data_IF_322620216013
#
_entry.id   IF_322620216013
#
_cell.length_a   1.000
_cell.length_b   1.000
_cell.length_c   1.000
_cell.angle_alpha   90.00
_cell.angle_beta   90.00
_cell.angle_gamma   90.00
#
_symmetry.space_group_name_H-M   'P 1'
#
loop_
_entity.id
_entity.type
_entity.pdbx_description
1 polymer ?
#
# COMPACT_ATOMS: atom_id res chain seq x y z
N UNK A 1 -26.76 9.93 36.44
CA UNK A 1 -27.38 11.42 36.03
C UNK A 1 -26.98 12.27 35.23
N UNK A 2 -25.35 12.08 35.19
CA UNK A 2 -25.16 13.02 34.28
C UNK A 2 -25.24 12.68 32.51
N UNK A 3 -24.89 11.09 32.07
CA UNK A 3 -25.62 10.41 30.87
C UNK A 3 -26.56 11.45 30.38
N UNK A 4 -27.52 11.54 31.04
CA UNK A 4 -29.07 11.75 30.74
C UNK A 4 -29.29 13.66 30.04
N UNK A 5 -28.16 14.16 30.96
CA UNK A 5 -28.31 15.91 30.68
C UNK A 5 -27.28 15.82 29.19
N UNK A 6 -26.45 15.29 28.66
CA UNK A 6 -25.46 15.14 27.40
C UNK A 6 -26.56 14.95 26.54
N UNK A 7 -27.39 13.96 26.73
CA UNK A 7 -28.13 13.38 26.02
C UNK A 7 -29.34 14.08 25.22
N UNK A 8 -30.07 15.20 26.08
CA UNK A 8 -30.97 16.26 26.16
C UNK A 8 -30.11 17.47 24.94
N UNK A 9 -28.94 17.33 25.59
CA UNK A 9 -28.26 18.97 24.71
C UNK A 9 -27.94 18.40 23.23
N UNK A 10 -27.66 17.06 22.97
CA UNK A 10 -27.28 16.61 21.49
C UNK A 10 -28.44 17.07 20.63
N UNK A 11 -27.51 17.56 19.07
CA UNK A 11 -28.73 17.54 18.42
C UNK A 11 -29.39 16.77 17.67
N UNK A 12 -30.74 17.24 17.15
CA UNK A 12 -31.74 16.20 16.58
C UNK A 12 -30.82 14.95 15.54
N UNK A 13 -29.85 15.30 15.12
CA UNK A 13 -29.48 14.43 13.91
C UNK A 13 -28.23 13.66 14.65
N UNK A 14 -27.82 14.11 15.62
CA UNK A 14 -26.82 13.21 16.66
C UNK A 14 -27.90 12.24 16.92
N UNK A 15 -28.82 12.11 17.40
CA UNK A 15 -29.94 11.29 18.06
C UNK A 15 -30.19 10.10 17.06
N UNK A 16 -30.56 10.97 15.78
CA UNK A 16 -30.56 9.61 15.12
C UNK A 16 -29.64 8.53 14.89
N UNK A 17 -28.48 9.35 14.75
CA UNK A 17 -26.96 8.66 14.53
C UNK A 17 -26.84 7.47 15.80
N UNK A 18 -27.17 7.86 16.67
CA UNK A 18 -27.03 7.27 17.82
C UNK A 18 -28.24 6.12 18.02
N UNK A 19 -29.03 6.50 17.94
CA UNK A 19 -30.29 5.76 17.78
C UNK A 19 -30.20 4.32 16.46
N UNK A 20 -29.63 5.24 15.58
CA UNK A 20 -28.98 3.86 14.48
C UNK A 20 -27.87 3.28 14.71
N UNK A 21 -27.11 3.53 15.75
CA UNK A 21 -25.91 2.97 16.00
C UNK A 21 -26.33 1.51 17.21
N UNK A 22 -27.41 2.25 17.94
CA UNK A 22 -28.07 1.21 18.79
C UNK A 22 -28.85 0.33 17.96
N UNK A 23 -29.35 0.25 16.95
CA UNK A 23 -29.73 -0.73 16.55
C UNK A 23 -29.23 -1.38 15.44
N UNK A 24 -27.91 -1.22 15.01
CA UNK A 24 -27.05 -2.18 14.61
C UNK A 24 -26.58 -2.96 15.62
N UNK A 25 -26.75 -2.80 16.82
CA UNK A 25 -25.90 -3.36 17.75
C UNK A 25 -24.89 -3.28 18.28
N UNK A 26 -24.59 -1.55 18.02
CA UNK A 26 -22.90 -1.16 18.03
C UNK A 26 -23.80 -0.47 19.29
N UNK A 27 -23.01 -0.75 20.34
CA UNK A 27 -23.23 -0.03 21.77
C UNK A 27 -22.17 0.64 22.56
N UNK A 28 -21.07 0.59 22.13
CA UNK A 28 -19.63 1.07 22.68
C UNK A 28 -19.04 1.09 20.86
N UNK A 29 -18.61 2.92 21.50
CA UNK A 29 -18.12 3.74 20.28
C UNK A 29 -17.84 5.05 20.72
N UNK A 30 -16.60 5.57 20.11
CA UNK A 30 -16.00 7.13 20.33
C UNK A 30 -17.14 8.03 20.13
N UNK A 31 -17.17 9.05 20.99
CA UNK A 31 -18.31 10.00 20.83
C UNK A 31 -17.89 10.87 19.27
N UNK A 32 -16.93 10.96 18.97
CA UNK A 32 -16.01 11.10 17.60
C UNK A 32 -16.74 10.64 16.56
N UNK A 33 -17.49 9.04 16.90
CA UNK A 33 -18.03 8.39 15.59
C UNK A 33 -19.02 9.30 15.20
N UNK A 34 -19.84 9.76 16.05
CA UNK A 34 -21.17 10.58 16.22
C UNK A 34 -21.04 12.04 14.83
N UNK A 35 -20.23 12.70 15.02
CA UNK A 35 -19.72 13.99 14.63
C UNK A 35 -19.33 13.07 12.75
N UNK A 36 -18.50 12.44 12.98
CA UNK A 36 -17.77 11.80 11.62
C UNK A 36 -19.26 11.29 10.91
N UNK A 37 -19.72 10.27 11.42
CA UNK A 37 -21.50 10.30 10.40
C UNK A 37 -21.92 11.38 10.29
N UNK A 38 -21.91 12.05 10.98
CA UNK A 38 -22.80 13.41 10.25
C UNK A 38 -22.23 14.48 9.01
N UNK A 39 -20.75 14.28 9.71
CA UNK A 39 -19.81 15.09 8.59
C UNK A 39 -19.98 14.14 7.13
N UNK A 40 -19.78 13.13 7.11
CA UNK A 40 -19.93 12.21 5.95
C UNK A 40 -21.57 12.13 5.39
N UNK A 41 -22.86 12.00 6.43
CA UNK A 41 -24.08 12.50 5.88
C UNK A 41 -24.35 13.79 4.80
N UNK A 42 -23.75 15.12 5.79
CA UNK A 42 -23.90 15.83 5.30
C UNK A 42 -23.16 16.04 4.00
N UNK A 43 -21.95 15.55 3.71
CA UNK A 43 -21.11 16.07 2.53
C UNK A 43 -21.59 15.29 1.67
N UNK A 44 -22.47 13.56 1.60
CA UNK A 44 -22.61 12.90 0.65
C UNK A 44 -24.04 13.80 -0.06
N UNK A 45 -24.96 14.22 0.80
CA UNK A 45 -26.55 14.91 0.56
C UNK A 45 -25.99 15.88 -0.18
N UNK A 46 -24.99 17.11 0.55
CA UNK A 46 -24.43 18.26 -0.62
C UNK A 46 -24.01 17.82 -1.75
N UNK A 47 -23.54 16.85 -1.89
CA UNK A 47 -22.54 16.27 -3.34
C UNK A 47 -23.73 15.52 -4.24
N UNK A 48 -24.53 14.67 -3.74
CA UNK A 48 -26.02 14.69 -4.45
C UNK A 48 -26.74 15.14 -4.93
N UNK A 49 -26.99 16.20 -4.34
CA UNK A 49 -28.18 17.78 -4.78
C UNK A 49 -27.61 18.54 -5.43
N UNK A 50 -25.98 18.62 -5.69
CA UNK A 50 -25.43 19.23 -6.36
C UNK A 50 -25.15 18.97 -7.78
N UNK A 51 -24.87 17.55 -8.25
CA UNK A 51 -24.85 16.52 -8.96
C UNK A 51 -26.17 16.52 -9.52
N UNK A 52 -27.68 16.23 -8.63
CA UNK A 52 -28.90 16.09 -9.13
C UNK A 52 -29.34 17.75 -9.72
N UNK A 53 -28.80 18.92 -9.01
CA UNK A 53 -28.83 19.96 -9.63
C UNK A 53 -28.68 20.30 -11.34
N UNK A 54 -27.50 19.96 -11.55
CA UNK A 54 -26.62 19.74 -12.80
C UNK A 54 -27.67 19.03 -13.27
N UNK A 55 -28.20 18.08 -13.57
CA UNK A 55 -29.12 17.46 -14.44
C UNK A 55 -30.51 17.99 -14.38
N UNK A 56 -31.33 18.72 -13.33
CA UNK A 56 -32.22 19.54 -13.48
C UNK A 56 -31.99 20.64 -14.64
N UNK A 57 -31.03 21.24 -13.81
CA UNK A 57 -30.32 22.75 -15.22
C UNK A 57 -30.69 21.89 -16.78
N UNK A 58 -29.61 20.77 -16.71
CA UNK A 58 -29.47 20.27 -18.30
C UNK A 58 -31.04 19.89 -18.60
N UNK A 59 -31.79 19.27 -18.00
CA UNK A 59 -33.17 19.11 -18.48
C UNK A 59 -34.09 20.25 -18.84
N UNK A 60 -33.96 21.40 -18.12
CA UNK A 60 -34.59 22.81 -18.46
C UNK A 60 -35.83 22.84 -17.00
N UNK A 61 -35.80 21.89 -16.32
CA UNK A 61 -36.35 22.09 -15.07
C UNK A 61 -36.26 23.22 -14.32
N UNK A 62 -37.56 23.62 -13.33
CA UNK A 62 -37.28 24.72 -12.64
C UNK A 62 -36.80 23.88 -10.94
N UNK A 63 -37.26 23.02 -11.22
CA UNK A 63 -36.64 22.40 -9.33
C UNK A 63 -36.33 20.66 -10.23
N UNK A 64 -35.55 20.03 -8.93
CA UNK A 64 -35.23 18.83 -8.74
C UNK A 64 -36.25 17.67 -8.48
N UNK A 65 -36.23 16.64 -9.28
CA UNK A 65 -36.95 15.73 -9.48
C UNK A 65 -36.43 14.59 -8.67
N UNK A 66 -37.33 13.89 -8.19
CA UNK A 66 -36.95 12.17 -8.05
C UNK A 66 -35.57 11.64 -8.80
N UNK A 67 -36.15 11.39 -10.37
CA UNK A 67 -35.63 11.22 -11.07
C UNK A 67 -34.26 11.63 -11.30
N UNK A 68 -33.78 12.59 -11.43
CA UNK A 68 -32.70 13.84 -11.08
C UNK A 68 -31.65 13.49 -9.73
N UNK A 69 -32.29 12.93 -8.38
CA UNK A 69 -31.79 12.46 -7.43
C UNK A 69 -31.40 10.52 -7.43
N UNK A 70 -31.87 9.97 -8.20
CA UNK A 70 -31.82 8.97 -8.47
C UNK A 70 -30.64 8.74 -9.10
N UNK A 71 -30.42 9.45 -10.77
CA UNK A 71 -29.47 9.49 -11.52
C UNK A 71 -28.08 10.16 -11.33
N UNK A 72 -28.41 10.86 -10.13
CA UNK A 72 -26.89 11.52 -9.26
C UNK A 72 -26.61 10.37 -8.21
N UNK A 73 -27.19 9.72 -7.67
CA UNK A 73 -27.32 8.38 -6.60
C UNK A 73 -26.36 7.41 -7.50
N UNK A 74 -26.82 7.08 -8.74
CA UNK A 74 -26.49 6.10 -9.75
C UNK A 74 -25.21 6.01 -10.15
N UNK A 75 -24.82 7.25 -10.43
CA UNK A 75 -23.58 7.77 -11.10
C UNK A 75 -22.19 7.80 -9.92
N UNK A 76 -22.72 8.14 -8.81
CA UNK A 76 -22.15 8.09 -7.53
C UNK A 76 -21.41 6.94 -7.29
N UNK A 77 -22.80 5.69 -7.20
CA UNK A 77 -22.38 4.24 -6.44
C UNK A 77 -21.08 3.43 -7.50
N UNK A 78 -21.35 4.24 -8.89
CA UNK A 78 -20.66 2.96 -9.64
C UNK A 78 -18.93 3.44 -9.59
N UNK A 79 -18.45 4.86 -8.57
CA UNK A 79 -17.37 5.14 -8.36
C UNK A 79 -16.75 5.04 -7.34
N UNK A 80 -18.16 5.43 -5.89
CA UNK A 80 -17.51 5.29 -4.84
C UNK A 80 -17.79 4.31 -3.81
N UNK A 81 -18.82 3.11 -3.90
CA UNK A 81 -18.93 2.29 -3.56
C UNK A 81 -18.21 0.67 -4.26
N UNK A 82 -17.52 -0.45 -3.25
CA UNK A 82 -16.99 -1.19 -3.70
C UNK A 82 -18.49 -2.18 -4.06
N UNK A 83 -18.88 -2.62 -5.09
CA UNK A 83 -19.89 -3.49 -5.04
C UNK A 83 -18.90 -4.64 -5.00
N UNK A 84 -19.70 -5.99 -3.96
CA UNK A 84 -18.97 -7.41 -3.97
C UNK A 84 -18.94 -8.43 -5.75
N UNK A 85 -17.83 -8.34 -6.25
CA UNK A 85 -17.63 -8.83 -7.17
C UNK A 85 -19.29 -9.49 -7.61
N UNK A 86 -19.69 -10.03 -8.70
CA UNK A 86 -20.63 -10.94 -9.16
C UNK A 86 -20.18 -12.21 -8.64
N UNK A 87 -20.84 -12.87 -8.20
CA UNK A 87 -20.12 -14.83 -8.51
C UNK A 87 -19.77 -15.39 -9.73
N UNK A 88 -20.68 -15.12 -11.17
CA UNK A 88 -19.93 -15.53 -11.79
C UNK A 88 -18.62 -15.64 -12.48
N UNK A 89 -18.01 -13.79 -12.29
CA UNK A 89 -17.41 -13.32 -12.58
C UNK A 89 -15.81 -14.42 -11.73
N UNK A 90 -15.95 -14.45 -10.40
CA UNK A 90 -15.45 -15.25 -9.47
C UNK A 90 -15.23 -16.31 -9.54
N UNK A 91 -16.36 -16.89 -10.01
CA UNK A 91 -16.25 -18.65 -10.51
C UNK A 91 -15.48 -18.56 -12.19
N UNK A 92 -15.80 -17.97 -12.92
CA UNK A 92 -14.98 -17.79 -14.50
C UNK A 92 -13.46 -17.93 -14.04
N UNK A 93 -12.74 -17.20 -13.21
CA UNK A 93 -11.89 -16.26 -12.40
C UNK A 93 -11.15 -17.84 -12.05
N UNK A 94 -11.67 -18.19 -10.98
CA UNK A 94 -11.84 -19.83 -10.66
C UNK A 94 -11.26 -20.53 -11.06
N UNK A 95 -11.85 -21.21 -12.09
CA UNK A 95 -12.09 -22.23 -13.13
C UNK A 95 -10.48 -21.66 -14.25
N UNK A 96 -10.39 -20.69 -14.41
CA UNK A 96 -9.23 -20.26 -14.99
C UNK A 96 -7.84 -20.59 -14.16
N UNK A 97 -7.81 -20.33 -12.54
CA UNK A 97 -7.02 -20.39 -11.84
C UNK A 97 -6.58 -21.98 -11.61
N UNK A 98 -7.90 -22.65 -11.08
CA UNK A 98 -7.73 -23.83 -11.11
C UNK A 98 -7.60 -24.96 -11.89
N UNK A 99 -7.26 -24.50 -13.46
CA UNK A 99 -6.69 -25.29 -14.22
C UNK A 99 -5.32 -25.31 -14.54
N UNK A 100 -4.52 -24.80 -13.51
CA UNK A 100 -3.19 -24.79 -13.47
C UNK A 100 -2.70 -26.22 -12.41
N UNK A 101 -2.33 -27.14 -12.45
CA UNK A 101 -2.24 -28.13 -11.33
C UNK A 101 -1.38 -27.76 -10.55
N UNK A 102 -1.56 -28.00 -9.40
CA UNK A 102 0.03 -27.72 -7.95
C UNK A 102 0.60 -27.52 -8.02
N UNK A 103 1.89 -27.48 -7.80
CA UNK A 103 2.98 -27.19 -8.38
C UNK A 103 3.55 -28.55 -7.63
N UNK A 104 4.40 -29.25 -7.70
CA UNK A 104 5.01 -30.77 -7.23
C UNK A 104 5.32 -29.98 -6.13
N UNK A 105 5.00 -30.78 -4.96
CA UNK A 105 5.33 -30.23 -3.40
C UNK A 105 6.87 -31.51 -3.27
N UNK A 106 7.86 -31.02 -3.27
CA UNK A 106 9.20 -30.75 -2.51
C UNK A 106 8.99 -31.20 -1.16
N UNK A 107 8.82 -32.25 -0.67
CA UNK A 107 8.64 -32.43 0.45
C UNK A 107 10.07 -32.63 1.37
N UNK A 108 10.28 -31.32 2.23
CA UNK A 108 11.18 -31.26 2.93
C UNK A 108 10.31 -30.48 4.38
N UNK A 109 10.95 -30.62 5.47
CA UNK A 109 9.79 -29.72 6.20
C UNK A 109 10.61 -28.56 6.51
N UNK A 110 9.92 -27.66 5.98
CA UNK A 110 9.79 -26.17 6.37
C UNK A 110 9.05 -25.29 5.10
N UNK A 111 8.96 -23.78 5.34
CA UNK A 111 8.33 -23.00 4.36
C UNK A 111 9.29 -22.74 3.43
N UNK A 112 9.37 -22.92 2.32
CA UNK A 112 9.77 -22.96 1.02
C UNK A 112 10.15 -21.36 1.16
N UNK A 113 10.82 -20.79 0.55
CA UNK A 113 11.55 -19.33 0.64
C UNK A 113 11.42 -19.27 -0.94
N UNK A 114 10.40 -18.14 -1.78
CA UNK A 114 11.17 -18.29 -3.14
C UNK A 114 12.37 -18.04 -3.70
N UNK A 115 12.84 -18.03 -4.80
CA UNK A 115 14.50 -17.75 -5.36
C UNK A 115 14.86 -16.40 -4.90
N UNK A 116 16.19 -16.13 -3.81
CA UNK A 116 16.83 -15.07 -3.40
C UNK A 116 16.35 -13.87 -4.77
N UNK A 117 16.50 -14.05 -5.64
CA UNK A 117 16.21 -12.74 -6.40
C UNK A 117 14.66 -12.21 -6.08
N UNK A 118 13.90 -13.20 -5.45
CA UNK A 118 12.56 -12.87 -5.55
C UNK A 118 12.12 -12.94 -4.05
N UNK A 119 13.23 -12.68 -3.44
CA UNK A 119 12.84 -12.72 -1.71
C UNK A 119 13.96 -11.36 -1.08
N UNK A 120 12.84 -10.65 -0.25
CA UNK A 120 13.11 -8.96 0.30
C UNK A 120 14.14 -9.42 1.62
N UNK A 121 14.97 -10.47 1.93
CA UNK A 121 15.70 -10.86 2.67
C UNK A 121 17.06 -10.06 2.78
N UNK A 122 17.28 -9.50 1.54
CA UNK A 122 19.14 -8.33 1.40
C UNK A 122 18.35 -7.52 1.66
N UNK A 123 19.27 -6.69 2.07
CA UNK A 123 19.32 -4.95 1.76
C UNK A 123 19.53 -4.13 0.66
N UNK A 124 18.44 -3.69 0.47
CA UNK A 124 18.24 -3.01 -1.15
C UNK A 124 19.03 -2.00 -1.21
N UNK A 125 19.24 -1.08 -0.09
CA UNK A 125 19.84 0.18 0.30
C UNK A 125 21.43 -0.34 0.23
N UNK A 126 21.87 1.34 -0.13
CA UNK A 126 23.56 0.81 0.44
C UNK A 126 24.04 2.38 0.81
N UNK A 127 24.53 2.32 2.22
CA UNK A 127 25.14 3.93 2.70
C UNK A 127 26.20 4.31 1.60
N UNK A 128 26.43 5.13 1.22
CA UNK A 128 27.41 6.02 0.45
C UNK A 128 28.64 6.63 1.99
N UNK A 129 29.30 5.83 2.45
CA UNK A 129 30.04 6.25 3.66
C UNK A 129 31.13 6.67 2.43
N UNK A 130 31.66 7.55 2.54
CA UNK A 130 32.75 8.50 1.76
C UNK A 130 34.29 7.62 2.74
N UNK A 131 34.71 6.45 2.52
CA UNK A 131 36.17 6.14 2.33
C UNK A 131 37.03 7.10 2.67
N UNK A 132 37.10 7.85 3.87
CA UNK A 132 38.21 8.39 4.46
C UNK A 132 39.49 7.39 4.63
N UNK A 133 39.82 6.81 3.49
CA UNK A 133 41.24 6.42 3.49
C UNK A 133 42.27 7.07 3.20
N UNK A 134 43.00 7.42 4.39
CA UNK A 134 43.92 8.83 4.04
C UNK A 134 45.16 7.83 3.06
N UNK A 135 45.82 8.48 1.66
CA UNK A 135 46.70 7.51 0.85
C UNK A 135 47.68 7.41 2.01
N UNK A 136 48.05 6.41 1.90
CA UNK A 136 49.64 5.91 1.98
C UNK A 136 50.50 6.36 0.88
N UNK A 137 51.34 6.80 1.32
CA UNK A 137 52.55 7.16 -0.08
C UNK A 137 52.88 6.26 -0.66
N UNK A 138 53.12 6.17 -1.94
CA UNK A 138 53.50 4.77 -3.18
C UNK A 138 55.02 4.86 -2.25
N UNK A 139 55.53 4.14 -1.60
CA UNK A 139 57.47 3.64 -1.90
C UNK A 139 57.55 3.08 -2.76
N UNK A 140 57.99 3.99 -4.16
CA UNK A 140 59.45 3.32 -5.05
C UNK A 140 59.95 2.52 -4.24
N UNK A 141 60.30 1.20 -4.26
CA UNK A 141 61.76 0.50 -4.22
C UNK A 141 61.44 -0.48 -5.59
N UNK A 142 62.39 -0.20 -6.83
CA UNK A 142 63.33 -0.78 -7.87
C UNK A 142 63.81 -2.40 -7.39
N UNK A 143 63.72 -3.53 -8.03
CA UNK A 143 64.68 -3.98 -8.30
C UNK A 143 64.26 -5.60 -9.03
N UNK A 144 64.50 -5.80 -10.47
CA UNK A 144 65.22 -6.41 -10.99
C UNK A 144 64.81 -7.93 -10.62
N UNK A 145 64.17 -8.60 -12.38
CA UNK A 145 64.14 -9.81 -13.07
C UNK A 145 64.68 -11.48 -12.35
N UNK A 146 63.72 -12.27 -13.04
CA UNK A 146 63.69 -13.55 -13.26
C UNK A 146 63.66 -14.83 -12.99
N UNK A 147 62.59 -15.36 -13.87
CA UNK A 147 62.57 -16.93 -14.14
C UNK A 147 61.43 -17.52 -13.18
N UNK A 148 60.90 -17.91 -14.04
CA UNK A 148 59.66 -19.18 -13.60
C UNK A 148 60.21 -20.02 -13.68
N UNK A 149 60.17 -21.54 -13.13
CA UNK A 149 59.15 -22.60 -13.62
C UNK A 149 58.18 -23.21 -12.55
N UNK A 150 57.09 -23.40 -13.04
CA UNK A 150 56.49 -24.20 -12.13
C UNK A 150 56.70 -26.00 -12.29
N UNK A 151 56.06 -26.73 -11.05
CA UNK A 151 55.02 -27.06 -11.22
C UNK A 151 54.06 -27.06 -9.86
N UNK A 152 52.67 -27.16 -10.06
CA UNK A 152 51.64 -27.85 -9.71
C UNK A 152 51.42 -27.56 -7.43
N UNK A 153 50.47 -26.54 -7.55
CA UNK A 153 48.99 -27.32 -6.53
C UNK A 153 47.86 -26.21 -6.67
N UNK A 154 46.42 -26.67 -6.77
CA UNK A 154 45.56 -26.09 -6.45
C UNK A 154 44.85 -24.68 -5.75
N UNK A 155 43.51 -24.55 -6.12
CA UNK A 155 42.50 -24.08 -5.95
C UNK A 155 42.83 -22.67 -6.33
N UNK A 156 42.01 -22.05 -7.28
CA UNK A 156 40.33 -21.38 -7.61
C UNK A 156 39.97 -21.00 -8.86
N UNK A 157 39.11 -21.56 -9.05
CA UNK A 157 38.11 -20.84 -10.21
C UNK A 157 37.22 -20.09 -9.93
N UNK A 158 38.00 -19.11 -10.24
CA UNK A 158 37.45 -17.40 -9.48
C UNK A 158 35.93 -17.62 -11.28
N UNK A 159 35.15 -18.44 -10.55
CA UNK A 159 33.67 -18.42 -11.51
C UNK A 159 33.35 -17.06 -11.13
N UNK A 160 33.76 -16.24 -12.11
CA UNK A 160 32.41 -14.47 -11.87
C UNK A 160 30.91 -15.03 -12.34
N UNK A 161 30.52 -15.35 -11.00
CA UNK A 161 29.64 -14.60 -10.48
C UNK A 161 29.27 -13.53 -11.47
N UNK A 162 28.23 -13.62 -12.44
CA UNK A 162 27.94 -12.08 -13.40
C UNK A 162 26.55 -11.65 -11.87
N UNK A 163 27.30 -10.84 -11.07
CA UNK A 163 26.77 -9.75 -10.04
C UNK A 163 25.20 -9.42 -11.04
N UNK A 164 24.34 -9.91 -11.12
CA UNK A 164 22.82 -9.12 -11.83
C UNK A 164 22.45 -8.14 -10.20
N UNK A 165 22.71 -6.71 -10.84
CA UNK A 165 22.58 -5.71 -10.48
C UNK A 165 20.90 -5.44 -9.93
N UNK A 166 20.64 -6.45 -8.83
CA UNK A 166 19.07 -5.62 -8.19
C UNK A 166 19.60 -4.34 -8.22
N UNK A 167 18.67 -3.24 -8.34
CA UNK A 167 19.12 -2.10 -8.11
C UNK A 167 19.22 -1.54 -6.76
N UNK A 168 20.29 -1.00 -6.78
CA UNK A 168 20.71 -0.83 -5.43
C UNK A 168 20.56 0.75 -5.38
N UNK A 169 19.90 1.20 -4.41
CA UNK A 169 19.56 2.72 -4.37
C UNK A 169 20.67 3.29 -3.38
N UNK A 170 21.45 4.26 -3.66
CA UNK A 170 22.38 4.67 -2.41
C UNK A 170 21.72 5.85 -2.11
N UNK A 171 22.36 6.08 -0.61
CA UNK A 171 21.93 7.10 0.19
C UNK A 171 22.90 8.03 0.33
N UNK A 172 23.19 9.35 0.40
CA UNK A 172 24.05 10.64 1.07
C UNK A 172 24.09 10.48 2.38
N UNK A 173 25.16 9.97 3.04
CA UNK A 173 25.05 10.92 4.25
C UNK A 173 25.24 12.39 4.56
N UNK A 174 24.38 12.65 5.60
CA UNK A 174 24.49 14.23 6.03
C UNK A 174 25.97 14.25 6.64
N UNK A 175 27.01 15.04 6.24
CA UNK A 175 28.11 14.88 7.07
C UNK A 175 27.50 15.94 8.05
N UNK A 176 28.09 15.08 9.33
CA UNK A 176 28.01 15.74 10.64
C UNK A 176 28.27 16.67 10.76
N UNK A 177 27.87 18.24 10.72
CA UNK A 177 29.04 19.38 11.58
C UNK A 177 29.24 18.79 12.94
N UNK A 178 30.50 18.97 13.17
CA UNK A 178 30.67 18.82 14.88
C UNK A 178 30.45 20.57 15.07
N UNK A 179 29.55 20.22 16.06
CA UNK A 179 29.75 21.50 17.12
C UNK A 179 31.29 21.85 17.45
#
# INVERSE_FOLDING_TARGET
>A
MADNDEELEMPRDAKIVKSLLKSMGVEDYEPRVIHKFLELWYRYVVDVLTDAQVYSEHASKSAIDCDDVKLAIQSKVNFSFSQPPPREVLLELAQNRNKIPLPKSIAGPGVLLPPDQDTLISPNYQLAIPNKRPAEPIEETEDEEAANPNPAQEDQMDMQMQQNPHQRVSFPLPKRQKD
#
